data_IF_054819471256
#
_entry.id   IF_054819471256
#
_cell.length_a   1.000
_cell.length_b   1.000
_cell.length_c   1.000
_cell.angle_alpha   90.00
_cell.angle_beta   90.00
_cell.angle_gamma   90.00
#
_symmetry.space_group_name_H-M   'P 1'
#
loop_
_entity.id
_entity.type
_entity.pdbx_description
1 polymer ?
#
# COMPACT_ATOMS: atom_id res chain seq x y z
N UNK A 1 -23.00 3.50 -18.43
CA UNK A 1 -22.55 4.91 -18.69
C UNK A 1 -20.89 5.14 -17.49
N UNK A 2 -20.05 5.82 -18.26
CA UNK A 2 -18.86 5.63 -17.85
C UNK A 2 -18.71 6.60 -16.79
N UNK A 3 -18.80 5.92 -15.61
CA UNK A 3 -18.52 6.38 -14.10
C UNK A 3 -17.26 6.92 -14.20
N UNK A 4 -16.30 7.69 -14.76
CA UNK A 4 -14.96 8.80 -14.48
C UNK A 4 -14.94 8.89 -12.92
N UNK A 5 -14.50 7.97 -11.98
CA UNK A 5 -14.02 8.61 -10.43
C UNK A 5 -12.83 9.39 -10.65
N UNK A 6 -12.74 10.67 -10.41
CA UNK A 6 -11.35 11.28 -10.61
C UNK A 6 -10.69 10.80 -9.74
N UNK A 7 -10.29 9.97 -9.03
CA UNK A 7 -8.52 9.50 -8.75
C UNK A 7 -7.92 10.73 -9.28
N UNK A 8 -7.83 11.62 -7.91
CA UNK A 8 -6.83 12.51 -7.69
C UNK A 8 -6.18 12.28 -7.25
N UNK A 9 -5.08 11.55 -7.89
CA UNK A 9 -3.67 11.12 -7.52
C UNK A 9 -3.15 12.29 -8.76
N UNK A 10 -2.88 13.11 -8.61
CA UNK A 10 -1.95 14.02 -9.39
C UNK A 10 -0.43 12.88 -9.05
N UNK A 11 -0.49 12.17 -10.61
CA UNK A 11 0.79 12.02 -11.38
C UNK A 11 0.98 12.95 -11.55
N UNK A 12 1.96 13.86 -10.64
CA UNK A 12 3.02 15.25 -11.79
C UNK A 12 3.73 14.36 -12.56
N UNK A 13 2.99 14.46 -13.78
CA UNK A 13 4.64 13.99 -14.87
C UNK A 13 5.32 15.37 -14.96
N UNK A 14 6.59 14.79 -14.05
CA UNK A 14 7.33 16.00 -14.16
C UNK A 14 8.07 15.78 -15.54
N UNK A 15 8.00 16.82 -16.61
CA UNK A 15 8.95 16.94 -17.50
C UNK A 15 10.42 17.30 -16.95
N UNK A 16 11.41 16.48 -16.89
CA UNK A 16 12.70 16.03 -16.27
C UNK A 16 13.03 17.29 -16.69
N UNK A 17 13.59 18.53 -16.28
CA UNK A 17 14.76 19.65 -16.65
C UNK A 17 16.01 18.45 -16.54
N UNK A 18 16.94 19.15 -16.99
CA UNK A 18 18.27 18.28 -17.51
C UNK A 18 18.69 18.61 -15.64
N UNK A 19 19.23 17.20 -14.97
CA UNK A 19 20.06 17.56 -13.80
C UNK A 19 21.42 18.06 -13.93
N UNK A 20 21.03 19.04 -12.93
CA UNK A 20 22.85 19.89 -12.72
C UNK A 20 24.18 18.54 -12.58
N UNK A 21 24.97 18.95 -13.55
CA UNK A 21 26.08 17.63 -13.85
C UNK A 21 26.66 17.75 -12.40
N UNK A 22 26.36 17.08 -11.54
CA UNK A 22 26.93 16.44 -10.35
C UNK A 22 28.73 16.20 -10.84
N UNK A 23 29.20 16.58 -9.53
CA UNK A 23 30.72 16.14 -9.31
C UNK A 23 31.03 14.81 -9.69
N UNK A 24 31.58 14.58 -10.63
CA UNK A 24 31.74 12.97 -10.97
C UNK A 24 32.53 12.30 -9.72
N UNK A 25 32.07 11.46 -9.69
CA UNK A 25 32.60 10.30 -8.23
C UNK A 25 33.42 9.35 -8.79
N UNK A 26 35.01 9.67 -8.29
CA UNK A 26 35.95 9.06 -8.49
C UNK A 26 35.93 8.01 -9.38
N UNK A 27 35.99 7.24 -10.39
CA UNK A 27 36.12 6.23 -10.86
C UNK A 27 36.13 4.60 -10.56
N UNK A 28 37.17 4.71 -9.57
CA UNK A 28 38.09 3.93 -8.75
C UNK A 28 36.99 3.86 -7.59
N UNK A 29 36.46 5.44 -6.65
CA UNK A 29 35.40 4.66 -5.78
C UNK A 29 34.09 3.89 -6.42
N UNK A 30 33.74 4.30 -7.20
CA UNK A 30 32.32 3.57 -7.98
C UNK A 30 32.75 1.86 -8.05
N UNK A 31 33.84 1.69 -8.75
CA UNK A 31 34.09 0.44 -9.06
C UNK A 31 34.54 -0.60 -7.66
N UNK A 32 34.87 0.46 -6.15
CA UNK A 32 34.70 -0.02 -5.12
C UNK A 32 33.21 -0.29 -4.69
N UNK A 33 32.73 0.30 -4.42
CA UNK A 33 30.96 0.42 -4.30
C UNK A 33 30.95 -1.11 -5.11
N UNK A 34 30.78 -1.22 -6.51
CA UNK A 34 29.97 -1.71 -7.35
C UNK A 34 30.56 -3.34 -6.90
N UNK A 35 32.14 -3.54 -6.68
CA UNK A 35 32.84 -4.85 -6.14
C UNK A 35 31.65 -5.30 -4.21
N UNK A 36 31.84 -4.04 -3.85
CA UNK A 36 31.67 -3.79 -2.37
C UNK A 36 29.97 -4.97 -2.61
N UNK A 37 29.05 -4.35 -3.18
CA UNK A 37 27.74 -4.17 -3.39
C UNK A 37 27.48 -6.07 -3.75
N UNK A 38 28.40 -6.47 -4.98
CA UNK A 38 28.61 -7.81 -5.10
C UNK A 38 28.87 -8.38 -4.47
N UNK A 39 29.70 -8.16 -3.10
CA UNK A 39 29.71 -9.42 -2.36
C UNK A 39 28.95 -8.68 -1.01
N UNK A 40 28.14 -8.27 -0.60
CA UNK A 40 27.41 -8.01 0.24
C UNK A 40 25.87 -8.24 0.12
N UNK A 41 25.11 -8.11 -1.34
CA UNK A 41 23.97 -7.84 -1.21
C UNK A 41 23.41 -9.36 -1.47
N UNK A 42 22.26 -9.70 -1.37
CA UNK A 42 21.72 -11.23 -1.52
C UNK A 42 20.99 -10.90 -2.79
N UNK A 43 21.77 -11.80 -3.33
CA UNK A 43 20.88 -12.14 -4.66
C UNK A 43 19.59 -13.41 -4.69
N UNK A 44 18.82 -12.64 -4.71
CA UNK A 44 17.30 -13.40 -5.01
C UNK A 44 16.78 -14.28 -6.36
N UNK A 45 16.33 -15.34 -6.33
CA UNK A 45 16.52 -16.04 -7.59
C UNK A 45 15.41 -15.63 -8.77
N UNK A 46 13.90 -15.34 -7.67
CA UNK A 46 12.52 -15.51 -8.48
C UNK A 46 11.96 -14.43 -7.72
N UNK A 47 10.82 -13.79 -8.78
CA UNK A 47 9.33 -12.80 -8.59
C UNK A 47 8.03 -13.63 -8.50
N UNK A 48 8.54 -14.60 -9.05
CA UNK A 48 7.50 -15.38 -9.30
C UNK A 48 6.25 -16.20 -7.92
N UNK A 49 5.40 -15.55 -7.46
CA UNK A 49 4.55 -15.49 -6.54
C UNK A 49 4.04 -17.08 -6.29
N UNK A 50 4.01 -17.84 -7.82
CA UNK A 50 3.75 -19.43 -7.62
C UNK A 50 5.15 -20.13 -7.21
N UNK A 51 6.53 -19.56 -7.34
CA UNK A 51 7.32 -20.12 -6.62
C UNK A 51 7.52 -20.35 -5.33
N UNK A 52 7.33 -21.44 -4.37
CA UNK A 52 7.19 -21.82 -2.61
C UNK A 52 8.75 -22.16 -2.70
N UNK A 53 9.79 -22.56 -2.88
CA UNK A 53 10.84 -22.27 -3.04
C UNK A 53 11.51 -21.13 -2.51
N UNK A 54 11.64 -20.89 -0.98
CA UNK A 54 12.30 -19.53 -0.38
C UNK A 54 13.34 -19.47 -0.25
N UNK A 55 14.20 -20.61 -0.36
CA UNK A 55 15.78 -20.99 -0.20
C UNK A 55 16.48 -19.17 -0.31
N UNK A 56 16.21 -19.43 -1.32
CA UNK A 56 17.27 -17.48 -1.38
C UNK A 56 16.30 -16.37 -0.47
N UNK A 57 15.38 -16.39 -0.11
CA UNK A 57 14.55 -15.87 0.69
C UNK A 57 14.84 -15.83 2.28
N UNK A 58 15.46 -17.22 2.45
CA UNK A 58 15.78 -16.82 4.17
C UNK A 58 16.98 -16.40 4.75
N UNK A 59 17.70 -15.53 3.92
CA UNK A 59 18.70 -15.25 4.66
C UNK A 59 18.09 -13.83 4.81
N UNK A 60 16.85 -12.96 4.54
CA UNK A 60 16.21 -11.60 4.90
C UNK A 60 15.23 -12.36 6.50
N UNK A 61 15.70 -13.62 7.27
CA UNK A 61 14.73 -13.39 8.54
C UNK A 61 15.81 -12.81 9.48
N UNK A 62 16.97 -13.25 8.96
CA UNK A 62 18.07 -12.48 10.33
C UNK A 62 18.41 -11.05 9.92
N UNK A 63 17.62 -10.43 9.23
CA UNK A 63 17.97 -9.14 8.76
C UNK A 63 16.33 -8.37 9.39
N UNK A 64 15.21 -8.65 8.87
CA UNK A 64 14.20 -8.52 9.49
C UNK A 64 13.81 -8.90 10.86
N UNK A 65 14.46 -9.95 11.41
CA UNK A 65 14.93 -10.53 12.70
C UNK A 65 13.27 -10.17 13.26
N UNK A 66 13.09 -9.94 14.78
CA UNK A 66 12.23 -9.87 15.45
C UNK A 66 11.20 -8.78 15.25
N UNK A 67 11.34 -7.82 13.94
CA UNK A 67 10.44 -6.80 13.41
C UNK A 67 8.57 -7.69 13.43
N UNK A 68 7.86 -6.56 14.12
CA UNK A 68 6.50 -7.03 14.14
C UNK A 68 5.52 -6.57 12.63
N UNK A 69 6.00 -5.59 11.79
CA UNK A 69 5.50 -4.58 11.11
C UNK A 69 6.41 -4.64 9.43
N UNK A 70 6.50 -5.14 9.13
CA UNK A 70 7.18 -5.16 7.81
C UNK A 70 6.62 -4.23 6.34
N UNK A 71 7.20 -2.71 5.86
CA UNK A 71 6.27 -2.41 4.68
C UNK A 71 7.33 -2.31 3.37
N UNK A 72 6.70 -2.98 2.60
CA UNK A 72 7.21 -3.39 1.12
C UNK A 72 6.72 -2.11 0.22
N UNK A 73 7.37 -1.02 -0.05
CA UNK A 73 7.26 0.01 -1.11
C UNK A 73 6.84 -0.23 -2.28
N UNK A 74 6.59 0.42 -3.12
CA UNK A 74 6.69 0.51 -4.10
C UNK A 74 7.07 2.05 -5.48
N UNK A 75 7.94 1.72 -6.15
CA UNK A 75 8.48 3.28 -7.05
C UNK A 75 6.97 4.27 -7.69
N UNK A 76 6.25 3.24 -7.67
CA UNK A 76 5.08 3.56 -8.73
C UNK A 76 3.80 2.24 -8.74
N UNK A 77 2.50 3.25 -8.69
CA UNK A 77 1.53 1.99 -9.11
C UNK A 77 1.48 1.16 -10.05
N UNK A 78 2.62 1.20 -11.17
CA UNK A 78 2.19 0.55 -12.48
C UNK A 78 3.70 -0.15 -12.64
N UNK A 79 4.33 -0.65 -11.31
CA UNK A 79 5.24 -1.57 -11.15
C UNK A 79 5.04 -3.14 -10.85
N UNK A 80 4.99 -3.75 -12.26
CA UNK A 80 4.58 -5.02 -12.22
C UNK A 80 5.32 -5.91 -12.00
N UNK A 81 6.65 -5.63 -11.97
CA UNK A 81 7.63 -6.82 -11.72
C UNK A 81 8.15 -6.29 -9.88
N UNK A 82 7.73 -5.54 -9.61
CA UNK A 82 7.68 -5.06 -7.91
C UNK A 82 6.32 -5.90 -7.17
N UNK A 83 5.17 -5.57 -8.21
CA UNK A 83 4.02 -6.52 -7.52
C UNK A 83 4.25 -7.98 -7.53
N UNK A 84 4.89 -8.36 -8.26
CA UNK A 84 5.42 -9.59 -8.40
C UNK A 84 6.41 -10.37 -7.23
N UNK A 85 7.39 -9.48 -6.66
CA UNK A 85 8.26 -9.12 -5.48
C UNK A 85 7.75 -9.33 -4.18
N UNK A 86 6.62 -8.31 -4.09
CA UNK A 86 5.89 -7.92 -3.05
C UNK A 86 5.15 -9.48 -2.73
N UNK A 87 4.15 -9.89 -3.62
CA UNK A 87 3.57 -11.10 -3.37
C UNK A 87 4.18 -12.36 -3.00
N UNK A 88 5.54 -12.35 -3.61
CA UNK A 88 6.18 -13.52 -3.48
C UNK A 88 6.75 -13.44 -1.39
N UNK A 89 7.47 -11.95 -1.07
CA UNK A 89 7.96 -11.54 0.21
C UNK A 89 7.13 -11.80 0.85
N UNK A 90 5.36 -11.59 0.55
CA UNK A 90 4.37 -11.60 1.38
C UNK A 90 3.57 -13.10 1.94
N UNK A 91 3.80 -14.32 1.12
CA UNK A 91 3.77 -15.71 1.20
C UNK A 91 5.20 -15.94 1.94
N UNK A 92 6.41 -15.78 1.63
CA UNK A 92 7.14 -15.97 2.61
C UNK A 92 7.61 -15.43 4.07
N UNK A 93 6.82 -14.15 4.23
CA UNK A 93 6.79 -13.66 5.47
C UNK A 93 5.71 -14.14 6.41
N UNK A 94 4.50 -14.55 5.76
CA UNK A 94 3.15 -15.48 6.30
C UNK A 94 3.79 -16.62 6.68
N UNK A 95 4.54 -17.55 5.48
CA UNK A 95 4.46 -18.81 5.94
C UNK A 95 6.04 -19.30 6.66
N UNK A 96 6.95 -18.39 6.86
CA UNK A 96 8.52 -18.59 6.94
C UNK A 96 8.73 -17.84 8.73
N UNK A 97 8.11 -16.80 8.90
CA UNK A 97 8.33 -15.24 9.86
C UNK A 97 6.67 -15.29 10.76
N UNK A 98 5.43 -15.96 10.23
CA UNK A 98 4.50 -15.64 11.19
C UNK A 98 3.65 -14.62 11.01
N UNK A 99 3.68 -13.69 9.82
CA UNK A 99 2.99 -12.55 9.45
C UNK A 99 2.01 -13.01 9.44
N UNK A 100 0.91 -12.59 9.73
CA UNK A 100 -0.51 -12.72 9.07
C UNK A 100 -1.63 -11.69 9.03
N UNK A 101 -1.14 -10.91 8.84
CA UNK A 101 -2.46 -9.82 8.77
C UNK A 101 -1.05 -8.68 7.20
N UNK A 102 -2.04 -8.55 6.21
CA UNK A 102 -1.78 -7.96 5.29
C UNK A 102 -2.47 -6.72 5.22
N UNK A 103 -2.23 -5.19 5.45
CA UNK A 103 -2.67 -4.34 5.12
C UNK A 103 -1.87 -3.18 3.96
N UNK A 104 -3.25 -2.91 3.20
CA UNK A 104 -3.32 -2.29 2.07
C UNK A 104 -2.99 -0.62 2.04
N UNK A 105 -2.40 0.17 1.68
CA UNK A 105 -2.63 1.63 1.40
C UNK A 105 -4.00 1.85 0.29
N UNK A 106 -5.27 1.38 1.15
CA UNK A 106 -6.53 0.97 0.97
C UNK A 106 -7.64 1.29 2.10
N UNK A 107 -8.58 2.25 1.33
CA UNK A 107 -9.64 2.62 2.69
C UNK A 107 -9.71 1.25 3.96
N UNK A 108 -9.86 2.19 5.11
CA UNK A 108 -10.04 1.28 6.05
C UNK A 108 -11.07 0.19 6.47
N UNK A 109 -12.60 1.14 6.17
CA UNK A 109 -13.21 0.26 6.02
C UNK A 109 -13.85 -0.22 4.80
N UNK A 110 -13.26 -0.18 3.67
CA UNK A 110 -13.38 -0.83 2.48
C UNK A 110 -12.63 -2.00 2.20
N UNK A 111 -11.56 -2.17 2.99
CA UNK A 111 -10.68 -3.51 3.32
C UNK A 111 -11.54 -4.64 4.33
N UNK A 112 -12.12 -4.09 5.15
CA UNK A 112 -12.75 -4.61 6.51
C UNK A 112 -14.08 -5.71 5.66
N UNK A 113 -14.63 -4.90 4.72
CA UNK A 113 -15.93 -5.30 3.78
C UNK A 113 -14.94 -6.11 2.54
N UNK A 114 -13.69 -5.82 2.01
CA UNK A 114 -12.93 -6.85 1.64
C UNK A 114 -12.76 -8.23 1.78
N UNK A 115 -12.13 -8.33 3.20
CA UNK A 115 -12.06 -9.23 4.18
C UNK A 115 -13.50 -10.15 4.82
N UNK A 116 -14.45 -9.51 4.78
CA UNK A 116 -15.87 -10.10 4.77
C UNK A 116 -16.13 -11.22 3.92
N UNK A 117 -15.54 -10.46 2.34
CA UNK A 117 -16.00 -11.23 1.45
C UNK A 117 -14.90 -12.23 1.52
N UNK A 118 -13.65 -12.20 1.45
CA UNK A 118 -13.12 -13.27 1.30
C UNK A 118 -13.08 -14.34 2.54
N UNK A 119 -13.81 -14.11 3.27
CA UNK A 119 -14.36 -14.78 4.67
C UNK A 119 -15.31 -15.93 4.13
N UNK A 120 -16.34 -14.78 3.72
CA UNK A 120 -17.41 -15.54 3.05
C UNK A 120 -17.55 -16.32 1.54
N UNK A 121 -16.29 -16.74 1.36
CA UNK A 121 -15.52 -17.33 0.28
C UNK A 121 -16.56 -16.60 -1.15
N UNK A 122 -16.54 -15.43 -1.23
CA UNK A 122 -17.01 -14.65 -2.43
C UNK A 122 -16.21 -15.16 -3.71
N UNK A 123 -16.74 -14.64 -5.23
CA UNK A 123 -15.81 -14.84 -6.07
C UNK A 123 -14.65 -13.64 -5.98
N UNK A 124 -13.17 -13.80 -6.44
CA UNK A 124 -12.61 -13.00 -6.62
C UNK A 124 -12.72 -11.75 -7.03
N UNK A 125 -13.47 -11.52 -7.97
CA UNK A 125 -14.22 -10.48 -9.06
C UNK A 125 -15.11 -9.86 -8.55
N UNK A 126 -15.85 -10.25 -7.32
CA UNK A 126 -16.99 -9.23 -7.08
C UNK A 126 -15.91 -8.91 -5.48
N UNK A 127 -15.50 -9.46 -4.72
CA UNK A 127 -14.13 -9.42 -3.64
C UNK A 127 -13.21 -7.72 -3.80
N UNK A 128 -13.06 -7.75 -5.58
CA UNK A 128 -11.96 -6.78 -5.79
C UNK A 128 -12.83 -5.56 -6.24
N UNK A 129 -13.89 -5.32 -6.28
CA UNK A 129 -14.64 -4.66 -6.85
C UNK A 129 -15.58 -3.73 -5.08
N UNK A 130 -15.38 -4.47 -4.22
CA UNK A 130 -16.21 -3.86 -3.13
C UNK A 130 -14.38 -2.91 -2.13
N UNK A 131 -13.60 -2.67 -2.20
CA UNK A 131 -12.50 -1.99 -1.53
C UNK A 131 -11.26 -1.78 -1.96
N UNK A 132 -10.24 -2.79 -2.42
CA UNK A 132 -8.83 -2.83 -2.71
C UNK A 132 -9.12 -1.91 -4.22
N UNK A 133 -7.94 -0.71 -4.09
CA UNK A 133 -7.85 0.02 -4.99
C UNK A 133 -7.47 -0.52 -6.23
N UNK A 134 -8.32 0.07 -7.20
CA UNK A 134 -8.21 -0.47 -8.89
C UNK A 134 -6.88 -1.01 -8.95
N UNK A 135 -5.41 0.01 -8.92
CA UNK A 135 -4.62 -0.50 -9.58
C UNK A 135 -3.87 -1.72 -9.02
N UNK A 136 -4.20 -2.38 -7.68
CA UNK A 136 -3.75 -3.52 -7.41
C UNK A 136 -5.10 -4.54 -7.72
N UNK A 137 -6.62 -4.43 -7.35
CA UNK A 137 -7.29 -5.14 -7.95
C UNK A 137 -7.71 -5.73 -8.82
N UNK A 138 -6.97 -5.09 -9.98
CA UNK A 138 -7.13 -4.94 -11.77
C UNK A 138 -6.06 -5.33 -12.14
N UNK A 139 -4.64 -5.45 -11.52
CA UNK A 139 -3.48 -6.38 -11.72
C UNK A 139 -3.47 -7.97 -11.42
N UNK A 140 -2.93 -8.10 -12.86
CA UNK A 140 -2.36 -9.34 -12.75
C UNK A 140 -1.66 -10.03 -12.39
N UNK A 141 -0.22 -9.19 -11.61
CA UNK A 141 0.65 -9.37 -10.93
C UNK A 141 -0.01 -9.54 -9.58
N UNK A 142 -1.00 -9.49 -8.91
CA UNK A 142 -1.78 -8.93 -7.71
C UNK A 142 -2.86 -10.37 -7.28
N UNK A 143 -2.79 -10.75 -8.81
CA UNK A 143 -3.59 -11.84 -8.92
C UNK A 143 -3.38 -12.80 -7.83
N UNK A 144 -2.34 -14.08 -8.22
CA UNK A 144 -2.09 -15.19 -7.09
C UNK A 144 -1.63 -14.80 -5.66
N UNK A 145 -1.59 -13.46 -5.10
CA UNK A 145 -1.86 -12.79 -3.96
C UNK A 145 -2.81 -12.97 -3.28
N UNK A 146 -3.96 -12.28 -4.04
CA UNK A 146 -5.34 -12.30 -3.66
C UNK A 146 -5.91 -13.86 -3.48
N UNK A 147 -5.68 -14.49 -4.39
CA UNK A 147 -5.95 -16.33 -4.24
C UNK A 147 -5.01 -16.65 -3.41
N UNK A 148 -4.00 -16.15 -2.93
CA UNK A 148 -3.41 -17.26 -1.68
C UNK A 148 -3.84 -16.73 -0.68
N UNK A 149 -4.65 -15.65 -0.27
CA UNK A 149 -5.12 -14.66 0.90
C UNK A 149 -6.16 -15.72 1.38
N UNK A 150 -7.67 -16.11 -0.36
CA UNK A 150 -8.51 -16.62 -0.18
C UNK A 150 -8.35 -17.89 0.19
N UNK A 151 -7.38 -18.97 0.06
CA UNK A 151 -7.32 -19.98 0.06
C UNK A 151 -6.51 -20.07 1.79
N UNK A 152 -5.98 -19.22 1.87
CA UNK A 152 -5.53 -19.77 3.17
C UNK A 152 -6.53 -19.56 4.62
N UNK A 153 -7.61 -18.40 4.16
CA UNK A 153 -9.46 -18.58 5.21
C UNK A 153 -9.54 -20.03 5.23
N UNK A 154 -8.95 -21.28 4.86
CA UNK A 154 -9.19 -22.51 5.31
C UNK A 154 -7.96 -22.99 6.26
N UNK A 155 -7.34 -22.22 6.59
CA UNK A 155 -6.31 -22.95 7.12
C UNK A 155 -6.15 -22.13 9.01
N UNK A 156 -5.32 -23.12 9.76
CA UNK A 156 -5.34 -22.42 11.31
C UNK A 156 -5.22 -20.68 11.07
N UNK A 157 -3.58 -20.68 10.54
CA UNK A 157 -3.47 -18.96 10.35
C UNK A 157 -3.46 -18.36 9.08
N UNK A 158 -4.75 -17.77 8.64
CA UNK A 158 -5.23 -17.19 7.47
C UNK A 158 -4.40 -15.73 7.00
N UNK A 159 -4.47 -15.20 5.93
CA UNK A 159 -3.44 -13.89 5.58
C UNK A 159 -4.37 -13.01 5.92
N UNK A 160 -4.98 -12.06 6.52
CA UNK A 160 -6.30 -11.29 6.72
C UNK A 160 -6.06 -10.16 6.66
N UNK A 161 -6.55 -9.46 5.63
CA UNK A 161 -6.45 -8.30 4.99
C UNK A 161 -6.84 -7.32 5.62
N UNK A 162 -6.33 -6.28 5.89
CA UNK A 162 -6.56 -4.65 6.02
C UNK A 162 -6.79 -3.36 5.37
N UNK A 163 -7.23 -2.26 5.35
CA UNK A 163 -6.50 -1.57 5.25
C UNK A 163 -6.04 -0.40 6.43
N UNK A 164 -5.50 1.26 5.86
CA UNK A 164 -5.12 1.85 6.64
C UNK A 164 -5.27 3.29 5.85
N UNK A 165 -5.76 3.50 5.09
CA UNK A 165 -5.76 5.06 4.28
C UNK A 165 -7.37 5.17 4.49
N UNK A 166 -7.77 6.86 4.88
CA UNK A 166 -8.53 7.20 5.65
C UNK A 166 -9.36 7.34 4.32
N UNK A 167 -9.23 7.36 2.80
CA UNK A 167 -9.68 7.88 1.94
C UNK A 167 -10.60 6.27 1.52
N UNK A 168 -11.89 6.26 0.80
CA UNK A 168 -12.81 5.48 -0.10
C UNK A 168 -11.77 4.75 -1.27
N UNK A 169 -11.27 3.74 -1.07
CA UNK A 169 -10.94 2.72 -2.12
C UNK A 169 -11.78 2.75 -3.35
N UNK A 170 -13.48 2.46 -3.05
CA UNK A 170 -14.11 2.20 -4.25
C UNK A 170 -15.46 3.15 -3.82
N UNK A 171 -16.24 2.98 -4.73
CA UNK A 171 -17.62 4.19 -4.76
C UNK A 171 -18.87 2.96 -3.92
N UNK A 172 -18.77 1.68 -4.02
CA UNK A 172 -19.57 1.16 -3.61
C UNK A 172 -19.35 1.29 -1.99
N UNK A 173 -18.11 1.08 -1.47
CA UNK A 173 -17.74 1.27 0.11
C UNK A 173 -18.52 2.81 0.75
N UNK A 174 -18.34 3.69 0.07
CA UNK A 174 -18.54 4.35 -0.21
C UNK A 174 -20.37 4.70 -0.01
N UNK A 175 -20.96 4.05 -0.67
CA UNK A 175 -22.26 4.24 -0.67
C UNK A 175 -22.80 2.92 0.15
N UNK A 176 -22.26 2.09 0.90
CA UNK A 176 -22.84 1.36 1.97
C UNK A 176 -22.32 1.63 3.42
N UNK A 177 -21.14 2.32 3.12
CA UNK A 177 -20.34 2.65 4.86
C UNK A 177 -21.63 3.34 5.75
N UNK A 178 -22.51 4.31 5.87
CA UNK A 178 -23.60 4.88 6.24
C UNK A 178 -24.55 3.79 6.30
N UNK A 179 -24.93 3.07 5.63
CA UNK A 179 -26.32 1.77 5.76
C UNK A 179 -25.12 0.93 6.68
N UNK A 180 -24.37 0.35 6.74
CA UNK A 180 -23.19 -0.31 7.53
C UNK A 180 -23.47 0.32 9.07
N UNK A 181 -23.20 1.65 8.93
CA UNK A 181 -23.30 2.39 10.63
C UNK A 181 -24.70 2.51 10.74
N UNK A 182 -25.67 2.67 10.85
CA UNK A 182 -27.48 2.50 10.72
C UNK A 182 -27.12 0.87 11.17
N UNK A 183 -27.49 0.23 10.51
CA UNK A 183 -27.43 -1.18 11.11
C UNK A 183 -26.67 -1.67 12.09
N UNK A 184 -25.24 -1.42 12.66
CA UNK A 184 -24.47 -1.57 13.87
C UNK A 184 -25.17 -0.57 15.00
N UNK A 185 -25.97 0.75 15.09
CA UNK A 185 -26.57 1.05 16.03
C UNK A 185 -28.43 0.18 15.82
N UNK A 186 -28.71 -0.10 14.94
CA UNK A 186 -30.06 -1.15 14.82
C UNK A 186 -29.73 -2.46 15.81
N UNK A 187 -28.42 -2.87 15.18
CA UNK A 187 -28.34 -4.76 15.80
C UNK A 187 -28.82 -4.79 17.26
N UNK A 188 -28.29 -3.74 18.12
CA UNK A 188 -27.54 -3.60 19.42
C UNK A 188 -29.18 -2.83 19.86
N UNK A 189 -30.26 -2.42 19.52
CA UNK A 189 -31.33 -1.27 19.70
C UNK A 189 -30.83 -0.38 20.16
N UNK A 190 -29.48 0.02 19.82
CA UNK A 190 -28.83 1.30 20.93
C UNK A 190 -29.33 2.30 20.60
N UNK A 191 -30.14 3.00 19.54
CA UNK A 191 -30.95 4.17 19.28
C UNK A 191 -32.24 4.37 18.57
N UNK A 192 -32.73 5.28 18.50
CA UNK A 192 -34.31 5.08 18.08
C UNK A 192 -34.09 6.00 17.09
N UNK A 193 -35.26 5.50 16.06
CA UNK A 193 -34.81 6.51 15.06
C UNK A 193 -34.45 7.90 14.85
N UNK A 194 -35.60 8.65 15.59
CA UNK A 194 -34.77 10.28 15.84
C UNK A 194 -33.32 10.52 16.36
N UNK A 195 -33.38 9.42 17.34
CA UNK A 195 -31.50 9.35 17.68
C UNK A 195 -30.52 9.01 16.73
N UNK A 196 -30.78 8.76 15.48
CA UNK A 196 -30.04 8.12 14.24
C UNK A 196 -30.03 9.03 13.19
N UNK A 197 -30.63 11.02 13.39
CA UNK A 197 -30.55 12.10 12.76
C UNK A 197 -29.19 11.84 12.42
N UNK A 198 -28.01 12.01 13.17
CA UNK A 198 -26.66 12.08 12.95
C UNK A 198 -26.34 11.19 11.39
N UNK A 199 -27.00 9.92 11.65
CA UNK A 199 -26.43 9.05 10.62
C UNK A 199 -27.51 9.19 9.45
N UNK A 200 -28.79 9.97 9.43
CA UNK A 200 -29.17 10.36 7.99
C UNK A 200 -28.99 11.45 7.52
N UNK A 201 -28.10 12.78 8.50
CA UNK A 201 -27.50 13.63 7.83
C UNK A 201 -26.10 13.03 6.90
N UNK A 202 -25.49 12.28 7.79
CA UNK A 202 -24.33 11.60 7.00
C UNK A 202 -24.88 11.05 5.91
N UNK A 203 -26.21 9.96 5.71
CA UNK A 203 -26.27 9.30 4.54
C UNK A 203 -26.80 10.46 3.16
N UNK A 204 -27.75 11.31 3.76
CA UNK A 204 -27.63 12.53 2.78
C UNK A 204 -26.70 13.28 2.29
N UNK A 205 -25.72 13.74 2.97
CA UNK A 205 -24.23 14.08 2.52
C UNK A 205 -23.89 13.27 1.56
N UNK A 206 -23.44 11.79 1.93
CA UNK A 206 -23.09 11.00 0.79
C UNK A 206 -23.33 10.99 -0.24
N UNK A 207 -24.89 10.88 -0.48
CA UNK A 207 -25.44 10.68 -1.33
C UNK A 207 -25.71 11.95 -2.47
N UNK A 208 -25.57 13.21 -1.98
CA UNK A 208 -25.91 14.46 -2.64
C UNK A 208 -24.28 14.98 -3.22
N UNK A 209 -23.41 14.76 -2.26
CA UNK A 209 -21.59 14.83 -2.12
C UNK A 209 -21.11 14.35 -3.52
N UNK A 210 -21.89 14.16 -4.55
CA UNK A 210 -20.56 13.63 -5.75
C UNK A 210 -19.14 13.42 -5.01
N UNK A 211 -18.95 12.97 -6.08
CA UNK A 211 -17.18 13.63 -5.95
C UNK A 211 -16.24 15.34 -6.21
N UNK A 212 -17.48 15.97 -6.10
CA UNK A 212 -17.53 17.73 -6.24
C UNK A 212 -16.77 18.18 -4.99
N UNK A 213 -15.73 18.74 -5.13
CA UNK A 213 -15.56 19.47 -4.34
C UNK A 213 -16.21 20.76 -3.71
N UNK A 214 -16.99 21.29 -4.39
CA UNK A 214 -18.05 22.36 -3.74
C UNK A 214 -18.92 21.92 -2.57
N UNK A 215 -19.17 20.96 -2.03
CA UNK A 215 -19.80 20.72 -1.23
C UNK A 215 -19.32 20.93 0.10
N UNK A 216 -19.59 21.97 1.14
CA UNK A 216 -18.84 22.14 1.99
C UNK A 216 -18.73 21.28 3.56
N UNK A 217 -17.23 20.29 3.39
CA UNK A 217 -16.28 19.51 4.51
C UNK A 217 -17.16 20.29 6.12
N UNK A 218 -17.13 21.44 6.24
CA UNK A 218 -17.86 21.17 7.16
C UNK A 218 -19.05 20.77 8.22
N UNK A 219 -19.88 20.59 6.82
CA UNK A 219 -21.37 19.41 7.30
C UNK A 219 -20.90 18.37 7.34
N UNK A 220 -20.51 17.79 6.39
CA UNK A 220 -19.79 16.61 6.35
C UNK A 220 -19.32 16.45 8.20
N UNK A 221 -18.05 17.06 8.28
CA UNK A 221 -17.47 16.81 9.52
C UNK A 221 -18.34 16.93 10.93
N UNK A 222 -19.58 17.42 10.79
CA UNK A 222 -20.82 18.05 11.50
C UNK A 222 -21.36 16.52 11.69
N UNK A 223 -21.48 16.15 10.66
CA UNK A 223 -22.26 14.93 10.77
C UNK A 223 -22.08 13.28 11.28
N UNK A 224 -20.49 13.40 10.97
CA UNK A 224 -19.57 12.20 11.40
C UNK A 224 -19.32 12.64 12.72
N UNK A 225 -19.29 13.82 13.04
CA UNK A 225 -18.79 14.34 15.13
C UNK A 225 -20.52 13.67 15.68
N UNK A 226 -21.63 14.17 15.00
CA UNK A 226 -22.43 13.50 15.97
C UNK A 226 -22.69 12.80 15.46
N UNK A 227 -21.97 11.35 14.82
CA UNK A 227 -22.23 9.97 14.85
C UNK A 227 -21.48 9.33 15.71
N UNK A 228 -20.03 9.48 15.74
CA UNK A 228 -19.23 9.72 16.80
C UNK A 228 -20.05 9.80 18.52
N UNK A 229 -20.50 10.91 18.61
CA UNK A 229 -20.94 11.42 19.91
C UNK A 229 -21.79 10.48 20.33
N UNK A 230 -22.73 10.22 19.25
CA UNK A 230 -23.69 9.03 19.63
C UNK A 230 -23.64 7.59 19.87
N UNK A 231 -22.53 7.45 18.88
CA UNK A 231 -21.39 5.88 19.65
C UNK A 231 -21.10 5.81 20.88
N UNK A 232 -20.57 7.03 21.07
CA UNK A 232 -19.85 7.02 22.38
C UNK A 232 -20.78 7.27 23.86
N UNK A 233 -21.89 7.82 23.61
CA UNK A 233 -22.74 7.88 23.85
C UNK A 233 -23.77 6.32 24.64
N UNK A 234 -23.66 5.25 23.48
CA UNK A 234 -24.38 4.34 23.42
C UNK A 234 -23.40 2.98 23.51
N UNK A 235 -22.60 3.42 24.07
CA UNK A 235 -21.13 2.42 23.84
C UNK A 235 -21.56 1.20 24.34
N UNK A 236 -22.17 1.76 25.85
CA UNK A 236 -22.65 0.13 26.73
C UNK A 236 -23.98 -0.61 26.09
N UNK A 237 -24.63 0.04 25.39
CA UNK A 237 -25.65 -0.55 24.41
C UNK A 237 -25.02 -1.26 23.15
N UNK A 238 -24.37 -0.58 22.75
CA UNK A 238 -23.64 -1.31 21.46
C UNK A 238 -22.55 -2.47 22.19
N UNK A 239 -21.95 -2.57 23.36
CA UNK A 239 -20.91 -3.82 23.56
C UNK A 239 -21.94 -5.38 23.66
N UNK A 240 -23.06 -4.77 23.73
CA UNK A 240 -24.13 -6.51 24.17
C UNK A 240 -24.51 -6.55 22.95
N UNK A 241 -24.42 -6.11 21.47
CA UNK A 241 -24.25 -6.58 20.29
C UNK A 241 -23.02 -7.02 19.21
N UNK A 242 -22.00 -6.12 19.89
CA UNK A 242 -20.94 -6.18 18.99
C UNK A 242 -19.79 -6.32 20.33
N UNK A 243 -18.49 -6.62 19.62
CA UNK A 243 -16.92 -6.99 20.12
C UNK A 243 -16.30 -5.06 20.80
N UNK A 244 -16.44 -4.92 21.59
CA UNK A 244 -15.32 -3.48 22.16
C UNK A 244 -14.12 -2.92 20.83
N UNK A 245 -13.62 -4.34 19.81
CA UNK A 245 -12.65 -3.98 18.95
C UNK A 245 -13.21 -3.16 17.93
N UNK A 246 -14.36 -4.01 17.44
CA UNK A 246 -15.71 -3.56 16.38
C UNK A 246 -16.42 -2.13 16.46
N UNK A 247 -16.54 -2.30 18.15
CA UNK A 247 -16.90 -0.42 18.44
C UNK A 247 -16.07 0.24 18.02
N UNK A 248 -14.65 0.33 18.29
CA UNK A 248 -13.08 0.88 18.11
C UNK A 248 -13.43 1.01 16.95
N UNK A 249 -13.17 0.18 16.09
CA UNK A 249 -12.76 0.34 14.67
C UNK A 249 -14.08 0.58 14.00
N UNK A 250 -15.24 0.74 14.24
CA UNK A 250 -16.25 1.69 13.80
C UNK A 250 -16.06 3.25 13.96
N UNK A 251 -15.41 3.62 15.06
CA UNK A 251 -15.45 5.09 15.52
C UNK A 251 -14.27 5.35 14.55
N UNK A 252 -12.99 4.32 14.50
CA UNK A 252 -11.65 4.86 13.94
C UNK A 252 -12.08 5.36 12.22
N UNK A 253 -13.39 4.02 11.55
CA UNK A 253 -13.41 4.46 10.40
C UNK A 253 -14.27 6.02 9.93
N UNK A 254 -15.25 6.10 11.35
CA UNK A 254 -15.71 7.18 11.16
C UNK A 254 -14.45 8.73 11.29
N UNK A 255 -14.19 8.46 11.77
CA UNK A 255 -12.62 9.53 12.34
C UNK A 255 -12.01 10.05 10.57
N UNK A 256 -11.45 8.63 9.86
CA UNK A 256 -11.04 8.61 8.72
C UNK A 256 -11.40 9.38 7.57
N UNK A 257 -13.34 9.71 7.86
CA UNK A 257 -14.01 10.33 6.96
C UNK A 257 -14.09 11.69 7.79
N UNK A 258 -13.79 12.47 8.56
CA UNK A 258 -13.46 13.50 9.20
C UNK A 258 -12.05 14.04 8.24
N UNK A 259 -10.86 13.13 8.35
CA UNK A 259 -9.88 13.71 7.91
C UNK A 259 -9.64 13.42 6.43
N UNK A 260 -10.41 12.45 5.96
CA UNK A 260 -10.85 12.54 4.26
C UNK A 260 -11.22 13.86 4.17
N UNK A 261 -12.29 14.75 4.52
CA UNK A 261 -13.20 15.49 4.67
C UNK A 261 -12.13 16.61 4.17
N UNK A 262 -11.49 16.80 5.39
CA UNK A 262 -10.45 18.03 5.58
C UNK A 262 -9.21 17.68 4.57
N UNK A 263 -8.93 16.83 3.96
CA UNK A 263 -8.18 16.71 2.72
C UNK A 263 -8.56 17.29 1.59
N UNK A 264 -10.21 16.84 1.21
CA UNK A 264 -11.12 16.99 0.18
C UNK A 264 -11.23 18.62 0.04
N UNK A 265 -11.54 18.98 0.88
CA UNK A 265 -11.42 20.77 1.74
C UNK A 265 -10.33 21.82 0.99
N UNK A 266 -9.62 21.03 0.83
CA UNK A 266 -7.86 22.00 1.10
C UNK A 266 -7.64 21.99 -1.00
N UNK A 267 -8.67 20.90 -2.16
CA UNK A 267 -8.49 21.10 -3.41
C UNK A 267 -7.27 20.65 -4.13
N UNK A 268 -7.09 21.68 -5.09
CA UNK A 268 -5.30 21.93 -5.69
C UNK A 268 -4.88 22.40 -5.41
N UNK A 269 -4.96 23.44 -5.02
CA UNK A 269 -3.58 24.53 -3.98
C UNK A 269 -3.41 24.11 -2.94
N UNK A 270 -3.93 23.18 -1.98
CA UNK A 270 -3.69 22.36 -0.61
C UNK A 270 -2.73 20.95 -0.83
N UNK A 271 -2.69 20.68 -1.86
CA UNK A 271 -1.61 19.23 -2.34
C UNK A 271 -1.07 18.70 -1.03
N UNK A 272 -0.05 20.12 -0.75
CA UNK A 272 0.81 19.44 0.21
C UNK A 272 -0.01 19.27 1.80
N UNK A 273 -0.61 20.31 2.06
CA UNK A 273 -1.46 20.41 3.31
C UNK A 273 -2.09 18.72 3.64
N UNK A 274 -2.94 18.70 2.01
CA UNK A 274 -3.78 17.19 2.13
C UNK A 274 -3.13 16.09 2.06
N UNK A 275 -1.91 15.73 1.82
CA UNK A 275 -0.82 14.90 1.92
C UNK A 275 -0.46 14.57 3.35
N UNK A 276 -0.22 15.49 3.90
CA UNK A 276 0.14 15.81 5.56
C UNK A 276 -0.98 15.28 6.40
N UNK A 277 -2.35 15.67 6.22
CA UNK A 277 -3.69 15.02 6.38
C UNK A 277 -3.48 13.60 6.73
N UNK A 278 -3.72 13.08 5.14
CA UNK A 278 -3.44 11.75 4.64
C UNK A 278 -2.27 10.71 5.57
N UNK A 279 -1.39 11.16 5.13
CA UNK A 279 -0.32 10.50 5.55
C UNK A 279 -0.04 10.81 7.17
N UNK A 280 -0.72 11.86 7.78
CA UNK A 280 -0.49 11.24 9.44
C UNK A 280 -1.79 10.38 9.80
N UNK A 281 -2.93 10.46 9.36
CA UNK A 281 -4.13 9.42 9.35
C UNK A 281 -3.53 8.31 8.88
N UNK A 282 -2.73 7.80 8.08
CA UNK A 282 -2.53 6.43 7.62
C UNK A 282 -1.91 5.88 8.47
N UNK A 283 -0.58 7.02 9.14
CA UNK A 283 0.28 6.58 10.49
C UNK A 283 -0.22 6.25 11.35
N UNK A 284 -1.09 7.09 12.01
CA UNK A 284 -2.17 6.61 13.01
C UNK A 284 -2.73 5.27 12.98
N UNK A 285 -3.32 5.22 11.43
CA UNK A 285 -4.23 4.20 11.84
C UNK A 285 -2.92 2.67 12.04
N UNK A 286 -2.54 2.80 10.96
CA UNK A 286 -1.08 1.60 10.81
C UNK A 286 -0.33 0.83 12.22
N UNK A 287 -0.35 2.53 12.93
CA UNK A 287 0.09 2.17 14.56
C UNK A 287 -1.17 1.35 15.39
N UNK A 288 -2.63 2.12 15.15
CA UNK A 288 -3.30 1.34 16.15
C UNK A 288 -3.90 0.08 15.35
N UNK A 289 -3.67 -0.25 13.90
CA UNK A 289 -3.74 -1.26 13.60
C UNK A 289 -3.31 -2.58 14.09
N UNK A 290 -1.62 -2.06 14.45
CA UNK A 290 -0.53 -3.53 14.72
C UNK A 290 -0.49 -3.21 16.26
N UNK A 291 -0.94 -2.52 17.32
CA UNK A 291 -0.61 -2.09 18.65
C UNK A 291 -2.25 -2.08 19.46
N UNK A 292 -3.59 -2.17 18.94
CA UNK A 292 -4.67 -2.45 19.40
C UNK A 292 -4.98 -3.41 18.92
N UNK A 293 -5.87 -3.18 17.30
CA UNK A 293 -6.69 -4.11 16.76
C UNK A 293 -6.09 -5.55 15.95
N UNK A 294 -4.92 -5.75 16.24
CA UNK A 294 -4.26 -6.65 15.83
C UNK A 294 -3.17 -7.37 16.61
N UNK A 295 -3.24 -6.50 17.78
CA UNK A 295 -2.68 -6.72 19.03
C UNK A 295 -1.86 -8.13 19.10
N UNK A 296 -0.59 -8.38 19.35
CA UNK A 296 0.26 -9.55 19.28
C UNK A 296 0.73 -10.34 17.91
N UNK A 297 -0.13 -9.70 16.80
CA UNK A 297 0.27 -10.31 15.37
C UNK A 297 0.93 -9.16 14.65
N UNK A 298 1.40 -10.13 13.59
CA UNK A 298 2.80 -9.36 12.94
C UNK A 298 1.60 -8.56 11.20
N UNK A 299 2.38 -7.42 10.98
CA UNK A 299 1.44 -7.14 10.10
C UNK A 299 2.56 -6.17 8.76
N UNK A 300 2.22 -7.17 7.91
CA UNK A 300 2.62 -6.43 6.17
C UNK A 300 2.24 -5.44 6.13
N UNK A 301 2.56 -4.70 5.62
CA UNK A 301 2.55 -3.19 4.82
C UNK A 301 2.32 -3.04 3.46
N UNK A 302 1.34 -2.79 2.43
CA UNK A 302 1.89 -2.60 1.17
C UNK A 302 1.49 -1.58 1.21
N UNK A 303 2.28 -0.45 0.32
CA UNK A 303 2.35 0.94 -0.07
C UNK A 303 3.43 1.39 -0.91
N UNK A 304 2.90 2.63 -1.10
CA UNK A 304 4.19 3.56 -2.03
C UNK A 304 5.47 3.78 -1.25
N UNK A 305 6.41 3.72 -1.59
CA UNK A 305 7.84 3.88 -1.11
C UNK A 305 7.51 5.75 -0.62
N UNK A 306 7.03 6.24 -1.10
CA UNK A 306 6.80 7.43 -0.32
C UNK A 306 6.34 7.85 0.85
N UNK A 307 5.22 6.91 1.30
CA UNK A 307 4.16 6.72 2.26
C UNK A 307 5.36 5.77 3.43
N UNK A 308 5.94 5.43 2.80
CA UNK A 308 6.60 4.29 3.60
C UNK A 308 8.43 4.74 4.66
N UNK A 309 8.71 6.14 3.78
CA UNK A 309 9.96 6.93 4.47
C UNK A 309 9.27 7.62 5.64
N UNK A 310 11.09 6.88 6.16
CA UNK A 310 10.96 7.62 7.74
C UNK A 310 10.99 9.09 8.24
N UNK A 311 11.76 9.53 7.30
CA UNK A 311 12.41 10.82 7.37
C UNK A 311 12.41 11.40 5.66
N UNK A 312 11.73 11.69 5.10
CA UNK A 312 11.52 12.75 3.66
C UNK A 312 11.91 13.79 3.85
N UNK A 313 11.68 14.56 4.76
CA UNK A 313 12.60 16.30 4.69
C UNK A 313 13.73 16.00 4.30
N UNK A 314 14.36 14.91 4.42
CA UNK A 314 15.98 14.96 4.82
C UNK A 314 15.99 14.55 3.28
N UNK A 315 15.53 13.96 2.15
CA UNK A 315 15.90 13.73 0.68
C UNK A 315 15.74 14.82 -0.14
N UNK A 316 16.70 15.12 -0.97
CA UNK A 316 16.45 15.92 -2.03
C UNK A 316 16.21 15.16 -3.31
N UNK A 317 15.40 15.48 -4.05
CA UNK A 317 14.50 15.43 -5.48
C UNK A 317 15.49 16.01 -6.49
N UNK A 318 16.24 15.64 -7.48
CA UNK A 318 16.48 16.26 -8.71
C UNK A 318 17.42 17.31 -8.27
N UNK A 319 18.47 17.19 -7.20
CA UNK A 319 18.89 18.15 -7.01
C UNK A 319 18.40 19.40 -6.02
N UNK A 320 16.75 19.44 -5.26
CA UNK A 320 16.20 20.13 -5.12
C UNK A 320 16.08 19.65 -3.24
N UNK A 321 16.89 20.18 -2.55
CA UNK A 321 17.19 19.94 -1.35
C UNK A 321 15.92 20.44 -0.35
N UNK A 322 14.72 21.30 -1.14
CA UNK A 322 13.64 21.76 -0.44
C UNK A 322 12.53 20.63 -0.65
N UNK A 323 12.31 20.13 -1.77
CA UNK A 323 11.55 19.36 -2.43
C UNK A 323 10.58 18.88 -1.34
N UNK A 324 11.10 17.81 0.03
CA UNK A 324 10.01 17.75 0.69
C UNK A 324 10.02 18.49 2.05
N UNK A 325 10.71 19.41 2.29
CA UNK A 325 10.79 20.05 3.68
C UNK A 325 9.45 20.34 3.93
N UNK A 326 8.95 20.20 5.66
CA UNK A 326 7.98 19.80 6.24
C UNK A 326 6.62 18.95 5.64
N UNK A 327 7.31 17.85 4.93
CA UNK A 327 6.48 16.67 4.33
C UNK A 327 6.74 15.66 5.58
N UNK A 328 5.36 15.20 5.92
CA UNK A 328 5.45 14.28 6.97
C UNK A 328 4.92 12.85 6.24
N UNK A 329 5.20 11.55 6.29
CA UNK A 329 4.86 10.62 5.67
C UNK A 329 4.48 9.36 6.86
N UNK A 330 3.94 8.55 6.21
CA UNK A 330 2.84 7.23 7.36
C UNK A 330 4.25 6.93 8.21
N UNK A 331 5.09 6.46 7.19
CA UNK A 331 6.34 5.88 7.92
C UNK A 331 6.94 6.67 9.25
N UNK A 332 7.09 8.05 9.02
CA UNK A 332 7.53 8.82 10.02
C UNK A 332 6.41 8.98 11.47
N UNK A 333 5.06 8.98 10.88
CA UNK A 333 3.99 9.00 11.88
C UNK A 333 4.10 7.53 13.12
N UNK A 334 3.99 6.46 11.74
CA UNK A 334 3.91 5.43 12.49
C UNK A 334 5.66 4.69 13.22
N UNK A 335 6.33 4.79 13.00
CA UNK A 335 7.82 4.82 13.53
C UNK A 335 7.86 5.45 14.92
N UNK A 336 7.07 6.54 15.37
CA UNK A 336 6.88 7.12 16.15
C UNK A 336 5.95 6.07 17.38
N UNK A 337 5.72 5.63 17.08
CA UNK A 337 4.82 5.04 17.89
C UNK A 337 5.65 3.43 18.15
N UNK A 338 5.65 2.95 16.77
CA UNK A 338 6.06 1.28 16.54
C UNK A 338 7.39 1.58 16.88
N UNK A 339 8.42 2.55 16.75
CA UNK A 339 9.98 2.44 16.56
C UNK A 339 10.87 1.23 16.01
N UNK A 340 11.37 0.09 17.12
CA UNK A 340 12.22 -0.82 16.41
C UNK A 340 11.37 -1.42 15.87
N UNK A 341 9.91 -1.98 16.20
CA UNK A 341 8.98 -2.96 15.64
C UNK A 341 8.79 -2.81 13.80
N UNK A 342 9.38 -1.83 13.31
CA UNK A 342 9.00 -1.91 12.06
C UNK A 342 10.49 -1.68 11.27
N UNK A 343 10.29 -2.63 9.96
CA UNK A 343 10.94 -2.56 9.18
C UNK A 343 10.69 -2.28 7.90
N UNK A 344 11.40 -1.26 7.10
CA UNK A 344 10.83 -0.91 5.87
C UNK A 344 12.02 -1.32 4.83
N UNK A 345 11.32 -2.02 3.76
CA UNK A 345 12.00 -2.52 2.29
C UNK A 345 11.37 -1.29 0.95
N UNK A 346 12.32 -0.63 0.71
CA UNK A 346 11.94 -0.09 -0.47
C UNK A 346 12.67 -0.78 -1.98
N UNK A 347 12.07 -0.30 -2.93
CA UNK A 347 12.28 -0.98 -4.16
C UNK A 347 13.01 0.01 -5.33
N UNK A 348 13.60 -0.74 -5.79
CA UNK A 348 14.80 -0.19 -6.84
C UNK A 348 14.52 -0.89 -8.39
N UNK A 349 15.05 -0.06 -9.25
CA UNK A 349 14.86 -0.51 -10.52
C UNK A 349 15.70 -0.06 -11.88
N UNK A 350 16.91 -0.58 -12.48
CA UNK A 350 17.36 0.24 -13.89
C UNK A 350 16.93 0.53 -14.17
N UNK A 351 15.61 -0.18 -15.15
CA UNK A 351 15.25 0.34 -16.40
C UNK A 351 13.99 -0.45 -16.56
N UNK A 352 13.37 -0.41 -17.82
CA UNK A 352 12.18 -1.18 -18.23
C UNK A 352 11.01 -0.15 -18.46
N UNK A 353 9.76 -0.89 -18.78
CA UNK A 353 8.61 -0.15 -18.72
C UNK A 353 8.00 -0.15 -17.50
N UNK A 354 6.88 0.59 -16.82
CA UNK A 354 5.96 1.12 -15.84
C UNK A 354 4.40 1.03 -16.69
N UNK A 355 3.25 0.81 -16.51
CA UNK A 355 1.61 1.27 -16.55
C UNK A 355 1.19 0.71 -16.02
N UNK A 356 0.12 1.14 -15.27
CA UNK A 356 -1.29 0.43 -14.72
C UNK A 356 -2.16 -0.05 -15.40
N UNK A 357 -2.67 -1.11 -15.06
CA UNK A 357 -3.80 -2.04 -15.67
C UNK A 357 -4.55 -1.49 -16.85
N UNK A 358 -4.82 0.04 -16.64
CA UNK A 358 -5.69 0.19 -18.08
C UNK A 358 -4.95 1.24 -19.11
N UNK A 359 -3.11 1.45 -18.94
CA UNK A 359 -2.62 2.35 -19.12
C UNK A 359 -1.71 1.52 -20.67
N UNK A 360 -1.27 2.26 -21.51
CA UNK A 360 -0.07 2.11 -22.18
C UNK A 360 1.35 2.23 -21.33
N UNK A 361 1.82 1.20 -21.31
CA UNK A 361 3.45 1.26 -20.58
C UNK A 361 4.13 1.92 -21.33
N UNK A 362 4.76 3.32 -20.24
CA UNK A 362 5.61 3.71 -20.69
C UNK A 362 7.18 3.57 -20.05
N UNK A 363 8.32 3.89 -20.84
CA UNK A 363 9.69 3.13 -20.97
C UNK A 363 10.04 4.16 -19.64
N UNK A 364 11.04 3.20 -18.70
CA UNK A 364 12.00 3.85 -16.98
C UNK A 364 13.97 4.05 -18.22
N UNK A 365 13.75 5.15 -18.00
CA UNK A 365 15.19 5.95 -18.14
C UNK A 365 16.22 4.50 -17.54
N UNK A 366 17.46 3.99 -17.95
CA UNK A 366 17.69 3.61 -17.80
C UNK A 366 18.86 4.53 -16.18
N UNK A 367 18.99 4.23 -15.56
CA UNK A 367 19.49 4.74 -14.15
C UNK A 367 21.01 5.52 -14.49
N UNK A 368 21.09 6.70 -14.22
CA UNK A 368 22.03 7.40 -14.37
C UNK A 368 22.96 6.84 -13.16
N UNK A 369 24.73 6.43 -13.77
CA UNK A 369 25.74 6.42 -13.06
C UNK A 369 26.19 7.83 -12.40
N UNK A 370 26.59 7.62 -10.99
CA UNK A 370 26.53 6.54 -10.47
C UNK A 370 25.24 6.65 -9.07
N UNK A 371 24.67 5.65 -9.15
CA UNK A 371 23.27 5.45 -8.14
C UNK A 371 23.12 3.92 -8.29
N UNK A 372 22.33 3.61 -6.52
CA UNK A 372 22.52 2.15 -6.21
C UNK A 372 21.68 1.74 -7.06
N UNK A 373 20.90 1.93 -8.20
CA UNK A 373 19.72 1.55 -9.02
C UNK A 373 20.91 0.70 -9.99
N UNK A 374 22.13 1.74 -10.41
CA UNK A 374 23.15 1.49 -12.12
C UNK A 374 24.33 0.38 -11.14
N UNK A 375 24.44 0.74 -9.88
CA UNK A 375 25.51 0.02 -9.41
C UNK A 375 25.19 -1.11 -9.23
N UNK A 376 24.04 -1.77 -8.63
CA UNK A 376 23.56 -2.95 -8.47
C UNK A 376 23.22 -3.78 -10.08
N UNK A 377 23.04 -2.94 -10.97
CA UNK A 377 23.13 -3.43 -12.05
C UNK A 377 24.79 -4.16 -12.54
N UNK A 378 25.39 -2.63 -12.31
CA UNK A 378 26.93 -3.35 -12.83
C UNK A 378 27.50 -4.06 -12.12
N UNK A 379 27.16 -4.81 -10.77
CA UNK A 379 27.54 -5.63 -10.23
C UNK A 379 26.94 -7.14 -10.58
N UNK A 380 25.85 -6.87 -11.50
CA UNK A 380 25.43 -8.10 -12.42
C UNK A 380 24.29 -9.12 -11.81
N UNK A 381 23.36 -8.23 -10.93
CA UNK A 381 22.49 -9.07 -10.18
C UNK A 381 21.39 -8.66 -11.08
N UNK A 382 20.51 -10.14 -11.14
CA UNK A 382 18.89 -9.35 -11.68
C UNK A 382 17.86 -9.21 -10.81
N UNK A 383 17.89 -9.81 -9.49
CA UNK A 383 17.29 -9.53 -8.35
C UNK A 383 18.33 -9.55 -7.05
N UNK A 384 18.03 -8.81 -6.08
CA UNK A 384 18.92 -8.57 -5.08
C UNK A 384 18.17 -7.87 -4.15
N UNK A 385 18.58 -8.12 -2.71
CA UNK A 385 18.42 -7.58 -1.30
C UNK A 385 19.15 -6.41 -1.24
N UNK A 386 19.17 -5.59 -0.32
CA UNK A 386 20.15 -4.97 0.42
C UNK A 386 20.05 -4.56 1.36
N UNK A 387 20.41 -4.73 2.76
CA UNK A 387 20.49 -4.59 4.57
C UNK A 387 21.32 -3.57 4.18
N UNK A 388 20.72 -2.26 4.50
CA UNK A 388 21.64 -1.23 4.51
C UNK A 388 22.20 -0.95 5.92
N UNK A 389 21.62 -1.14 7.01
CA UNK A 389 22.66 -1.15 8.24
C UNK A 389 23.29 -2.56 8.60
N UNK A 390 23.53 -3.50 8.07
CA UNK A 390 24.41 -4.44 7.43
C UNK A 390 25.16 -4.62 6.61
N UNK A 391 24.81 -3.79 5.67
CA UNK A 391 25.68 -3.91 5.07
C UNK A 391 26.99 -2.32 4.67
N UNK A 392 26.25 -1.64 5.43
CA UNK A 392 27.37 -0.15 6.32
C UNK A 392 28.02 -0.60 7.47
N UNK A 393 28.08 -1.98 7.89
CA UNK A 393 28.72 -1.84 9.50
C UNK A 393 29.80 -2.89 8.96
N UNK A 394 29.43 -2.91 7.31
CA UNK A 394 30.83 -4.24 7.06
C UNK A 394 32.15 -3.56 6.30
N UNK A 395 33.48 -3.78 6.52
CA UNK A 395 34.70 -3.09 6.04
C UNK A 395 34.36 -2.55 4.38
N UNK A 396 34.91 -1.74 3.97
CA UNK A 396 34.10 -0.71 2.66
C UNK A 396 32.87 -0.41 2.50
N UNK A 397 31.54 -0.29 3.55
CA UNK A 397 30.50 0.00 3.69
C UNK A 397 30.24 1.10 3.93
N UNK A 398 30.85 1.94 4.34
CA UNK A 398 31.22 3.25 5.25
C UNK A 398 30.46 4.49 4.30
N UNK A 399 30.65 4.38 3.33
CA UNK A 399 29.95 5.05 2.26
C UNK A 399 28.51 4.93 1.98
N UNK A 400 27.59 3.96 2.53
CA UNK A 400 26.33 3.78 2.93
C UNK A 400 25.71 5.18 4.29
N UNK A 401 26.52 5.40 4.62
CA UNK A 401 26.44 6.21 5.90
C UNK A 401 26.25 7.77 5.44
N UNK A 402 26.35 7.95 4.06
CA UNK A 402 26.61 9.49 3.54
C UNK A 402 25.43 9.23 2.98
N UNK A 403 25.05 10.35 2.22
CA UNK A 403 24.09 11.23 1.37
C UNK A 403 24.55 9.74 -0.10
N UNK A 404 23.68 9.06 -0.37
CA UNK A 404 23.23 8.26 -1.84
C UNK A 404 22.52 8.41 -2.82
N UNK A 405 22.82 8.24 -4.15
CA UNK A 405 21.77 8.85 -5.34
C UNK A 405 21.21 7.26 -5.55
N UNK A 406 19.50 7.23 -5.51
CA UNK A 406 18.92 6.27 -5.75
C UNK A 406 17.81 6.92 -6.44
N UNK A 407 16.49 5.99 -6.64
CA UNK A 407 15.79 6.34 -7.47
C UNK A 407 14.24 5.00 -6.85
N UNK A 408 14.45 5.51 -5.95
CA UNK A 408 12.93 4.47 -5.28
C UNK A 408 11.35 5.52 -5.18
N UNK A 409 11.57 6.76 -5.73
CA UNK A 409 10.20 7.68 -5.76
C UNK A 409 9.98 8.27 -6.91
N UNK A 410 9.15 7.07 -8.31
CA UNK A 410 8.58 7.54 -9.38
C UNK A 410 9.98 7.50 -10.20
N UNK A 411 11.05 6.72 -9.96
CA UNK A 411 12.34 6.82 -11.04
C UNK A 411 12.72 8.38 -10.84
N UNK A 412 12.12 9.19 -9.92
CA UNK A 412 13.51 10.60 -9.75
C UNK A 412 14.71 10.08 -9.07
N UNK A 413 15.47 11.10 -9.41
CA UNK A 413 16.66 10.81 -8.65
C UNK A 413 16.65 11.31 -7.35
N UNK A 414 16.80 10.80 -6.64
CA UNK A 414 16.94 11.20 -4.84
C UNK A 414 18.44 10.98 -4.54
N UNK A 415 18.81 11.84 -3.54
CA UNK A 415 19.90 11.58 -3.23
C UNK A 415 19.12 11.81 -1.30
N UNK A 416 19.77 10.62 -0.55
CA UNK A 416 19.42 10.63 0.92
C UNK A 416 20.40 9.92 1.93
N UNK A 417 20.62 10.17 2.77
CA UNK A 417 20.76 9.02 3.72
C UNK A 417 19.99 8.29 3.96
N UNK A 418 20.10 7.22 2.86
CA UNK A 418 19.09 5.89 3.06
C UNK A 418 18.93 4.99 4.69
N UNK A 419 20.11 5.08 5.19
CA UNK A 419 19.68 4.57 6.79
C UNK A 419 18.59 4.95 7.79
N UNK A 420 18.38 6.65 7.10
CA UNK A 420 17.17 7.59 7.71
C UNK A 420 15.98 6.78 7.45
N UNK A 421 15.79 6.69 5.95
CA UNK A 421 14.79 6.64 5.23
C UNK A 421 14.05 5.18 5.11
N UNK A 422 14.92 4.09 5.50
CA UNK A 422 14.19 2.84 5.51
C UNK A 422 15.31 1.66 5.91
N UNK A 423 14.98 0.13 5.64
CA UNK A 423 16.14 -0.43 6.25
C UNK A 423 16.74 -1.67 5.26
N UNK A 424 15.74 -1.58 3.73
CA UNK A 424 16.76 -1.88 3.13
C UNK A 424 15.93 -1.75 1.41
N UNK A 425 16.55 -2.21 0.48
CA UNK A 425 16.37 -2.00 -0.83
C UNK A 425 16.13 -3.45 -1.65
N UNK A 426 14.96 -3.56 -1.77
CA UNK A 426 14.85 -4.74 -3.34
C UNK A 426 15.36 -4.61 -4.27
N UNK A 427 16.14 -4.87 -5.34
CA UNK A 427 16.50 -4.48 -6.32
C UNK A 427 15.72 -5.29 -7.91
N UNK A 428 15.33 -4.88 -8.87
CA UNK A 428 14.83 -5.15 -10.05
C UNK A 428 15.73 -4.87 -11.27
N UNK A 429 16.39 -5.59 -11.94
CA UNK A 429 17.27 -5.05 -12.79
C UNK A 429 16.52 -4.23 -13.97
N UNK A 430 15.43 -4.89 -14.34
CA UNK A 430 14.35 -4.67 -15.24
C UNK A 430 12.70 -4.88 -14.74
N UNK A 431 12.18 -3.93 -14.57
CA UNK A 431 10.92 -3.60 -14.17
C UNK A 431 10.60 -4.17 -15.72
N UNK A 432 8.88 -4.38 -15.08
CA UNK A 432 7.86 -4.84 -16.33
C UNK A 432 6.35 -4.07 -15.67
N UNK A 433 5.49 -3.71 -16.81
CA UNK A 433 4.46 -2.86 -15.74
C UNK A 433 2.68 -3.99 -15.77
N UNK A 434 2.62 -3.25 -14.41
CA UNK A 434 1.50 -3.89 -14.24
C UNK A 434 0.25 -4.28 -15.32
N UNK A 435 -0.35 -5.20 -15.57
CA UNK A 435 -1.01 -5.66 -16.62
C UNK A 435 -2.64 -5.87 -16.13
N UNK A 436 -3.46 -5.90 -17.11
CA UNK A 436 -4.80 -6.25 -16.53
C UNK A 436 -5.03 -7.36 -16.24
N UNK A 437 -6.06 -8.07 -15.41
CA UNK A 437 -6.16 -9.38 -15.18
C UNK A 437 -7.62 -8.95 -15.82
N UNK A 438 -7.53 -10.58 -16.53
CA UNK A 438 -8.40 -11.08 -17.52
C UNK A 438 -9.42 -12.02 -16.68
N UNK A 439 -10.82 -12.02 -16.73
CA UNK A 439 -11.49 -13.39 -15.98
C UNK A 439 -11.30 -14.60 -17.36
N UNK A 440 -11.38 -15.57 -17.15
CA UNK A 440 -10.92 -16.46 -17.77
C UNK A 440 -12.13 -16.31 -18.74
N UNK A 441 -11.86 -16.51 -19.71
CA UNK A 441 -13.24 -16.67 -20.53
C UNK A 441 -13.95 -18.12 -20.38
N UNK A 442 -15.67 -17.92 -19.57
CA UNK A 442 -16.59 -18.90 -19.78
C UNK A 442 -16.09 -20.01 -20.42
N UNK A 443 -15.81 -21.30 -20.12
CA UNK A 443 -16.08 -22.73 -21.30
C UNK A 443 -17.15 -22.40 -22.06
N UNK A 444 -17.06 -22.21 -23.30
CA UNK A 444 -17.81 -21.95 -24.44
C UNK A 444 -18.85 -23.30 -24.46
N UNK A 445 -19.91 -23.27 -24.17
CA UNK A 445 -20.77 -24.19 -24.10
C UNK A 445 -21.01 -25.32 -24.56
N UNK A 446 -20.37 -26.79 -24.43
CA UNK A 446 -20.05 -27.70 -25.52
C UNK A 446 -21.52 -27.69 -26.18
N UNK A 447 -21.87 -27.84 -27.60
CA UNK A 447 -22.88 -27.54 -28.11
C UNK A 447 -23.67 -29.05 -27.79
N UNK A 448 -25.07 -28.56 -26.96
CA UNK A 448 -26.12 -29.52 -27.25
C UNK A 448 -25.91 -30.53 -27.95
N UNK A 449 -26.06 -32.02 -28.40
CA UNK A 449 -26.32 -32.53 -29.34
C UNK A 449 -27.00 -33.05 -29.83
N UNK A 450 -27.24 -32.57 -30.97
CA UNK A 450 -28.82 -32.46 -31.97
C UNK A 450 -29.85 -34.13 -31.36
N UNK A 451 -30.88 -33.59 -31.07
CA UNK A 451 -31.28 -34.74 -31.03
C UNK A 451 -31.67 -36.22 -32.27
N UNK A 452 -30.84 -36.98 -31.95
CA UNK A 452 -31.22 -38.24 -32.98
C UNK A 452 -32.46 -38.44 -33.56
N UNK A 453 -33.14 -38.09 -34.62
CA UNK A 453 -33.85 -38.84 -34.92
C UNK A 453 -34.52 -39.89 -35.12
N UNK A 454 -36.16 -40.53 -34.61
CA UNK A 454 -36.31 -41.60 -34.56
C UNK A 454 -35.87 -42.36 -35.89
N UNK A 455 -35.81 -43.59 -35.08
CA UNK A 455 -35.40 -44.55 -36.36
C UNK A 455 -37.34 -45.13 -36.91
N UNK A 456 -37.09 -44.64 -38.25
CA UNK A 456 -38.28 -45.65 -39.03
C UNK A 456 -37.91 -47.24 -38.89
#
# INVERSE_FOLDING_TARGET
MNLHLPAALAVVAFLAAPAPSQPADQPQGRDARVAFLKANAIEVRSLDPADEDFTDLEPLIAHIGDARVVLLGEQTHGDGACFLAKSRLIKFLHQRMGFDVLAFESGMFDMAWVEEGMRNNAPLSEVQKRGLFGIWAASEQCRELLEYARRTNKHERPLELAGFDSQYSSGLAREEFPKVVRAFFEKAAAATSDQLQPVADLEQWLEESGPDPKSQPTDQIRAVEGVIALLDEKRDLLARAHAPRDIDFMRRCLRNQIEFARQCALGREGIAEGGRIRDTAMGENLAWLADDFFKGRKVIVWAASMHNMYNAPDAWLNGDTDFYKGTITMGHVARKQLGGDMYSIMFLADRGRIGRPWSNPSPIRKAPDPTLDSMLHAAGFKLAFLDLKSAASKDGGEWLTKRVAARPLGYALCEALWLDQCDAFFFTDVMTPSTRWQEPEAPTPTPTPAPVPPAE
#
